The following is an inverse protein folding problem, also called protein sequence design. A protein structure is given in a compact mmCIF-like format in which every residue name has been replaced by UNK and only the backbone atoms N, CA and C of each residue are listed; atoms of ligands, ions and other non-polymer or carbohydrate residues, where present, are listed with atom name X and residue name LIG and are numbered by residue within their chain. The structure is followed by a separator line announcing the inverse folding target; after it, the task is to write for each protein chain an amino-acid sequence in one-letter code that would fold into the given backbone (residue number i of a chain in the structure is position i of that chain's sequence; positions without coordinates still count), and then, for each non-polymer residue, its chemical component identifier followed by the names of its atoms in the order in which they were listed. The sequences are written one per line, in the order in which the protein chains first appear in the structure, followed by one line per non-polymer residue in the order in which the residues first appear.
data_IF_495232470329
#
_entry.id   IF_495232470329
#
_cell.length_a   1.000
_cell.length_b   1.000
_cell.length_c   1.000
_cell.angle_alpha   90.00
_cell.angle_beta   90.00
_cell.angle_gamma   90.00
#
_symmetry.space_group_name_H-M   'P 1'
#
loop_
_entity.id
_entity.type
_entity.pdbx_description
1 polymer ?
#
# COMPACT_ATOMS: atom_id res chain seq x y z
N UNK A 1 -9.03 -1.25 15.03
CA UNK A 1 -9.37 0.12 15.86
C UNK A 1 -8.36 -0.09 17.21
N UNK A 2 -8.52 -1.61 17.69
CA UNK A 2 -7.72 -1.98 18.83
C UNK A 2 -6.75 -1.36 19.53
N UNK A 3 -5.61 -1.30 18.75
CA UNK A 3 -3.81 -1.22 18.63
C UNK A 3 -4.10 0.22 19.00
N UNK A 4 -4.97 0.82 18.39
CA UNK A 4 -4.81 2.77 18.52
C UNK A 4 -4.66 3.21 19.93
N UNK A 5 -6.15 2.37 20.99
CA UNK A 5 -6.07 2.21 21.87
C UNK A 5 -4.75 1.94 23.56
N UNK A 6 -4.02 1.67 22.97
CA UNK A 6 -2.91 1.42 23.42
C UNK A 6 -1.74 2.20 23.29
N UNK A 7 -1.87 3.03 22.76
CA UNK A 7 -0.89 4.90 22.04
C UNK A 7 -1.20 5.23 22.87
N UNK A 8 -0.22 6.20 23.84
CA UNK A 8 0.10 7.06 24.72
C UNK A 8 -0.73 8.84 24.27
N UNK A 9 -1.84 8.47 24.08
CA UNK A 9 -2.80 10.24 23.49
C UNK A 9 -2.05 10.70 23.93
N UNK A 10 -1.46 10.99 25.41
CA UNK A 10 -1.17 12.63 26.24
C UNK A 10 -0.77 13.58 25.36
N UNK A 11 -1.24 14.67 25.79
CA UNK A 11 -0.50 15.99 24.55
C UNK A 11 0.46 16.31 25.28
N UNK A 12 1.73 17.06 24.35
CA UNK A 12 3.09 17.17 24.59
C UNK A 12 3.57 16.95 23.33
N UNK A 13 5.32 17.02 23.37
CA UNK A 13 6.54 17.09 22.68
C UNK A 13 7.18 15.78 23.31
N UNK A 14 7.48 14.72 22.77
CA UNK A 14 9.02 13.99 23.62
C UNK A 14 9.84 13.96 22.20
N UNK A 15 10.95 13.78 22.73
CA UNK A 15 12.29 13.73 22.34
C UNK A 15 12.85 12.01 22.36
N UNK A 16 12.25 11.41 21.04
CA UNK A 16 12.50 10.06 21.33
C UNK A 16 14.04 9.55 20.96
N UNK A 17 14.90 10.08 20.22
CA UNK A 17 16.36 10.38 20.05
C UNK A 17 16.77 12.04 19.71
N UNK A 18 17.41 12.20 20.11
CA UNK A 18 18.49 13.87 20.10
C UNK A 18 18.53 13.90 18.73
N UNK A 19 19.22 12.76 17.90
CA UNK A 19 19.96 12.98 16.71
C UNK A 19 19.92 11.89 15.92
N UNK A 20 19.49 11.77 14.49
CA UNK A 20 19.49 10.63 13.67
C UNK A 20 20.96 11.08 12.60
N UNK A 21 21.54 11.64 13.46
CA UNK A 21 23.39 12.12 12.44
C UNK A 21 23.44 10.62 12.36
N UNK A 22 24.43 10.33 11.23
CA UNK A 22 25.22 9.02 11.75
C UNK A 22 26.52 8.99 12.47
N UNK A 23 25.83 7.73 13.47
CA UNK A 23 26.67 7.59 14.73
C UNK A 23 28.89 7.05 14.40
N UNK A 24 29.22 7.62 15.43
CA UNK A 24 30.75 7.46 15.41
C UNK A 24 30.64 6.27 14.87
N UNK A 25 31.82 5.31 14.21
CA UNK A 25 32.32 3.72 13.64
C UNK A 25 31.08 3.44 12.71
N UNK A 26 30.33 4.08 11.91
CA UNK A 26 29.37 4.11 10.84
C UNK A 26 29.96 4.88 9.64
N UNK A 27 30.14 4.27 8.48
CA UNK A 27 30.19 5.21 7.08
C UNK A 27 29.15 6.08 6.88
N UNK A 28 27.72 5.53 6.83
CA UNK A 28 26.59 6.13 6.40
C UNK A 28 25.69 5.75 6.83
N UNK A 29 24.14 6.04 6.70
CA UNK A 29 22.91 5.47 7.47
C UNK A 29 21.93 5.68 6.50
N UNK A 30 20.83 4.60 5.84
CA UNK A 30 19.63 5.01 5.08
C UNK A 30 18.59 5.45 5.47
N UNK A 31 17.88 6.65 5.08
CA UNK A 31 16.91 7.36 5.21
C UNK A 31 15.94 6.77 6.60
N UNK A 32 15.80 7.49 7.92
CA UNK A 32 15.17 6.53 8.65
C UNK A 32 13.49 5.98 7.96
N UNK A 33 13.01 4.88 9.11
CA UNK A 33 11.46 4.62 9.20
C UNK A 33 11.26 4.84 10.69
N UNK A 34 10.07 5.21 11.06
CA UNK A 34 9.26 5.57 12.23
C UNK A 34 7.93 4.39 12.44
N UNK A 35 7.95 4.31 13.26
CA UNK A 35 7.18 3.24 14.07
C UNK A 35 5.51 3.87 14.17
N UNK A 36 4.46 3.14 14.12
CA UNK A 36 3.00 3.50 13.89
C UNK A 36 3.05 4.52 14.85
N UNK A 37 2.98 4.06 16.20
CA UNK A 37 2.99 4.96 17.60
C UNK A 37 4.27 5.89 17.79
N UNK A 38 5.18 5.94 17.16
CA UNK A 38 6.32 6.62 17.00
C UNK A 38 7.05 7.07 18.25
N UNK A 39 6.89 5.83 18.93
CA UNK A 39 7.97 5.32 19.95
C UNK A 39 9.45 4.86 19.30
N UNK A 40 9.41 4.03 18.18
CA UNK A 40 10.72 3.69 17.90
C UNK A 40 11.06 4.46 16.01
N UNK A 41 11.86 5.11 15.89
CA UNK A 41 12.74 5.32 14.58
C UNK A 41 13.78 4.29 14.60
N UNK A 42 13.64 3.94 13.26
CA UNK A 42 15.17 2.93 12.58
C UNK A 42 15.75 3.15 11.41
N UNK A 43 17.37 3.33 11.49
CA UNK A 43 17.40 2.90 9.73
C UNK A 43 18.68 1.99 9.28
N UNK A 44 18.70 1.41 8.18
CA UNK A 44 19.67 0.37 8.26
C UNK A 44 21.21 1.30 8.18
N UNK A 45 22.39 0.82 8.62
CA UNK A 45 23.79 1.51 8.90
C UNK A 45 24.83 0.76 8.15
N UNK A 46 25.94 1.15 7.49
CA UNK A 46 27.04 0.58 7.24
C UNK A 46 28.19 0.60 7.79
N UNK A 47 28.31 -0.08 8.93
CA UNK A 47 29.73 -0.38 9.44
C UNK A 47 31.57 0.25 8.83
N UNK A 48 32.35 0.19 9.16
CA UNK A 48 33.87 0.77 9.05
C UNK A 48 34.42 -0.36 8.49
N UNK A 49 33.74 -1.63 8.90
CA UNK A 49 34.24 -3.30 8.31
C UNK A 49 33.52 -3.66 7.29
N UNK A 50 32.68 -2.31 6.36
CA UNK A 50 32.16 -2.72 5.29
C UNK A 50 30.20 -3.69 5.39
N UNK A 51 30.14 -4.13 6.67
CA UNK A 51 29.12 -4.92 7.20
C UNK A 51 27.79 -3.87 7.25
N UNK A 52 26.60 -4.56 7.54
CA UNK A 52 25.53 -3.78 7.89
C UNK A 52 24.95 -4.55 9.19
N UNK A 53 24.27 -3.75 10.06
CA UNK A 53 23.32 -3.62 10.79
C UNK A 53 21.85 -2.08 10.67
N UNK A 54 21.20 -2.50 11.18
CA UNK A 54 20.06 -1.69 11.90
C UNK A 54 20.37 -1.05 13.19
N UNK A 55 20.33 0.37 13.05
CA UNK A 55 20.01 1.09 14.28
C UNK A 55 18.57 1.26 14.33
N UNK A 56 18.47 1.01 15.92
CA UNK A 56 17.01 1.08 16.42
C UNK A 56 16.97 2.24 17.40
N UNK A 57 16.37 3.40 17.25
CA UNK A 57 16.92 4.69 18.22
C UNK A 57 18.13 4.74 18.34
N UNK A 58 18.65 4.85 19.84
CA UNK A 58 20.23 4.71 20.43
C UNK A 58 20.75 3.52 19.74
N UNK A 59 20.23 1.97 20.03
CA UNK A 59 20.79 1.32 20.18
C UNK A 59 20.91 0.59 18.89
N UNK A 60 21.61 -0.70 18.32
CA UNK A 60 21.80 -1.45 17.21
C UNK A 60 21.59 -2.82 17.15
N UNK A 61 21.02 -3.37 16.49
CA UNK A 61 20.67 -5.06 16.84
C UNK A 61 22.06 -5.63 16.24
N UNK A 62 22.23 -6.44 17.16
CA UNK A 62 23.53 -7.55 17.35
C UNK A 62 23.83 -8.32 15.83
N UNK A 63 23.21 -8.00 15.07
CA UNK A 63 23.22 -8.83 13.33
C UNK A 63 24.01 -8.15 12.88
N UNK A 64 25.11 -9.11 12.32
CA UNK A 64 26.06 -8.61 11.32
C UNK A 64 25.54 -9.06 10.06
N UNK A 65 25.42 -8.00 9.06
CA UNK A 65 25.17 -8.46 7.67
C UNK A 65 26.01 -8.05 6.51
N UNK A 66 26.21 -8.64 5.51
CA UNK A 66 26.86 -8.50 4.27
C UNK A 66 25.53 -7.28 3.51
N UNK A 67 24.94 -7.61 3.35
CA UNK A 67 23.63 -6.25 2.56
C UNK A 67 22.31 -6.44 4.14
N UNK A 68 21.63 -5.23 3.74
CA UNK A 68 20.36 -5.23 4.48
C UNK A 68 19.24 -4.22 3.32
N UNK A 69 17.97 -4.85 2.95
CA UNK A 69 16.98 -4.18 2.64
C UNK A 69 15.51 -4.27 3.31
N UNK A 70 14.62 -2.87 2.35
CA UNK A 70 13.55 -3.11 2.66
C UNK A 70 13.14 -3.20 4.56
N UNK A 71 13.59 -2.15 5.10
CA UNK A 71 13.67 -1.75 6.44
C UNK A 71 12.02 -1.18 6.77
N UNK A 72 11.40 -1.57 7.55
CA UNK A 72 9.60 -0.83 7.92
C UNK A 72 9.54 -1.47 8.97
N UNK A 73 8.52 -0.63 9.31
CA UNK A 73 7.59 -1.35 10.37
C UNK A 73 6.24 -1.54 10.00
N UNK A 74 5.55 -2.52 10.42
CA UNK A 74 4.20 -3.28 10.59
C UNK A 74 3.33 -2.41 11.04
N UNK A 75 2.03 -2.48 10.91
CA UNK A 75 0.79 -1.46 11.66
C UNK A 75 1.04 -2.15 13.31
N UNK A 76 1.48 -3.08 13.47
CA UNK A 76 1.94 -3.61 14.87
C UNK A 76 2.91 -2.89 15.44
N UNK A 77 3.90 -2.44 14.70
CA UNK A 77 5.09 -1.90 15.34
C UNK A 77 6.42 -2.81 15.59
N UNK A 78 6.19 -4.00 14.77
CA UNK A 78 7.39 -4.75 14.52
C UNK A 78 7.95 -4.51 13.45
N UNK A 79 9.22 -4.27 13.47
CA UNK A 79 10.48 -4.08 12.94
C UNK A 79 11.05 -4.88 11.76
N UNK A 80 10.28 -5.16 10.75
CA UNK A 80 11.02 -6.07 9.49
C UNK A 80 12.15 -6.03 8.73
N UNK A 81 12.66 -6.63 8.15
CA UNK A 81 13.64 -6.33 7.13
C UNK A 81 14.44 -7.27 6.43
N UNK A 82 14.84 -7.87 5.48
CA UNK A 82 15.91 -8.66 4.48
C UNK A 82 17.02 -8.61 4.66
N UNK A 83 18.28 -9.37 5.74
CA UNK A 83 19.31 -9.48 5.60
C UNK A 83 19.37 -10.60 4.92
N UNK A 84 21.17 -10.40 4.51
CA UNK A 84 21.83 -11.30 3.59
C UNK A 84 22.90 -11.46 4.56
N UNK A 85 23.38 -13.27 4.89
CA UNK A 85 24.18 -13.52 5.63
C UNK A 85 24.81 -14.82 4.77
N UNK A 86 26.15 -14.95 4.79
CA UNK A 86 26.46 -16.03 3.72
C UNK A 86 26.16 -16.52 2.04
N UNK A 87 25.62 -15.21 1.57
CA UNK A 87 25.40 -15.12 0.73
C UNK A 87 23.56 -15.17 0.52
N UNK A 88 22.96 -15.88 1.16
CA UNK A 88 21.45 -15.95 1.06
C UNK A 88 20.78 -14.96 1.92
N UNK A 89 19.51 -14.75 1.45
CA UNK A 89 18.63 -13.99 2.39
C UNK A 89 17.81 -14.23 3.18
N UNK A 90 17.49 -13.82 4.29
CA UNK A 90 16.56 -14.16 5.84
C UNK A 90 15.83 -12.55 5.84
N UNK A 91 14.63 -13.37 6.06
CA UNK A 91 13.49 -12.06 6.77
C UNK A 91 13.49 -12.19 8.19
N UNK A 92 13.55 -11.03 9.06
CA UNK A 92 14.42 -10.68 9.53
C UNK A 92 12.70 -9.79 10.34
N UNK A 93 12.80 -10.17 11.70
CA UNK A 93 11.32 -9.54 12.32
C UNK A 93 12.25 -9.03 13.87
N UNK A 94 12.25 -7.94 14.26
CA UNK A 94 12.81 -7.21 15.72
C UNK A 94 14.10 -8.48 16.39
N UNK A 95 15.33 -8.11 15.36
CA UNK A 95 16.74 -8.75 14.90
C UNK A 95 16.47 -10.27 15.58
N UNK A 96 15.18 -10.66 14.96
CA UNK A 96 15.08 -12.42 14.51
C UNK A 96 14.86 -12.77 13.66
N UNK A 97 15.64 -13.71 13.07
CA UNK A 97 15.32 -14.52 11.85
C UNK A 97 14.20 -14.87 12.08
N UNK A 98 13.05 -15.19 10.95
CA UNK A 98 12.08 -15.72 11.07
C UNK A 98 11.92 -16.61 9.93
N UNK A 99 12.29 -18.02 9.78
CA UNK A 99 12.58 -18.86 9.17
C UNK A 99 13.80 -19.59 8.66
N UNK A 100 13.94 -20.66 7.44
CA UNK A 100 15.38 -20.62 6.75
C UNK A 100 15.57 -19.59 5.76
N UNK A 101 16.72 -19.40 5.36
CA UNK A 101 17.77 -18.78 4.52
C UNK A 101 16.81 -19.20 3.02
N UNK A 102 17.04 -18.01 2.30
CA UNK A 102 16.59 -18.24 0.50
C UNK A 102 17.26 -17.50 -0.25
N UNK A 103 17.54 -18.29 -1.24
CA UNK A 103 18.73 -17.54 -2.55
C UNK A 103 18.42 -16.30 -3.18
N UNK A 104 17.16 -15.74 -3.07
CA UNK A 104 16.46 -14.51 -2.69
C UNK A 104 15.43 -14.18 -1.63
N UNK A 105 14.87 -13.22 -1.56
CA UNK A 105 13.95 -12.76 -0.81
C UNK A 105 13.51 -10.91 -0.88
N UNK A 106 12.33 -10.55 -1.56
CA UNK A 106 11.88 -9.29 -1.69
C UNK A 106 10.45 -9.16 -1.13
N UNK A 107 9.90 -8.03 -1.22
CA UNK A 107 8.37 -7.28 -1.05
C UNK A 107 8.04 -7.96 0.24
N UNK A 108 8.42 -7.23 1.24
CA UNK A 108 7.76 -7.57 2.72
C UNK A 108 6.29 -7.00 2.90
N UNK A 109 4.82 -7.76 3.38
CA UNK A 109 3.53 -7.47 3.20
C UNK A 109 3.39 -7.67 4.59
N UNK A 110 2.66 -6.79 4.98
CA UNK A 110 2.10 -7.03 6.44
C UNK A 110 0.36 -6.83 6.11
N UNK A 111 -0.66 -7.77 7.22
CA UNK A 111 -1.71 -7.71 6.90
C UNK A 111 -2.06 -6.40 7.84
N UNK A 112 -3.53 -6.74 8.08
CA UNK A 112 -4.11 -4.91 8.54
C UNK A 112 -3.63 -4.97 9.62
N UNK A 113 -4.21 -6.05 10.48
CA UNK A 113 -3.17 -5.72 12.04
C UNK A 113 -1.81 -6.22 12.00
N UNK A 114 -1.20 -6.75 11.21
CA UNK A 114 0.28 -6.55 11.30
C UNK A 114 0.49 -7.83 11.97
N UNK A 115 -0.72 -8.62 12.58
CA UNK A 115 0.22 -10.29 13.39
C UNK A 115 0.55 -10.82 11.85
N UNK A 116 0.19 -10.75 10.57
CA UNK A 116 0.82 -11.98 9.90
C UNK A 116 2.45 -10.96 8.87
N UNK A 117 3.21 -11.21 8.16
CA UNK A 117 3.93 -10.98 8.32
C UNK A 117 4.55 -12.16 6.14
N UNK A 118 4.48 -11.85 5.21
CA UNK A 118 5.33 -12.31 4.11
C UNK A 118 5.75 -11.68 3.26
N UNK A 119 6.86 -12.53 2.59
CA UNK A 119 7.46 -11.87 1.53
C UNK A 119 7.39 -12.41 0.33
N UNK A 120 8.03 -12.54 -1.02
CA UNK A 120 7.96 -13.20 -2.13
C UNK A 120 9.19 -13.68 -1.85
N UNK A 121 9.48 -14.88 -2.46
CA UNK A 121 11.27 -16.28 -2.00
C UNK A 121 11.25 -16.32 -3.18
N UNK A 122 12.68 -16.95 -3.60
CA UNK A 122 12.89 -17.60 -4.74
C UNK A 122 14.14 -18.58 -4.08
N UNK A 123 14.14 -19.92 -4.58
CA UNK A 123 14.81 -20.79 -3.96
C UNK A 123 15.03 -21.73 -5.50
N UNK A 124 16.49 -22.08 -5.50
CA UNK A 124 16.78 -22.95 -6.80
C UNK A 124 16.22 -22.65 -8.11
N UNK A 125 16.17 -21.35 -8.28
CA UNK A 125 15.39 -20.79 -9.46
C UNK A 125 13.93 -21.20 -9.57
N UNK A 126 12.93 -21.63 -8.82
CA UNK A 126 11.78 -21.29 -8.27
C UNK A 126 11.40 -20.53 -7.31
N UNK A 127 10.23 -20.11 -7.33
CA UNK A 127 9.04 -18.91 -6.80
C UNK A 127 8.09 -19.25 -6.15
N UNK A 128 7.85 -18.21 -5.07
CA UNK A 128 6.78 -18.54 -4.63
C UNK A 128 6.98 -17.63 -3.05
N UNK A 129 6.18 -17.69 -2.03
CA UNK A 129 6.30 -16.98 -0.80
C UNK A 129 6.29 -17.15 0.23
N UNK A 130 6.99 -16.67 1.39
CA UNK A 130 6.79 -17.12 3.02
C UNK A 130 5.76 -16.56 3.73
N UNK A 131 5.17 -17.23 4.25
CA UNK A 131 4.35 -16.58 5.79
C UNK A 131 4.67 -17.20 6.94
N UNK A 132 5.13 -15.54 7.63
CA UNK A 132 5.96 -16.31 8.99
C UNK A 132 6.96 -17.17 9.08
N UNK A 133 7.90 -16.86 8.03
CA UNK A 133 9.15 -17.94 7.91
C UNK A 133 8.50 -19.42 6.89
N UNK A 134 7.33 -19.27 7.15
CA UNK A 134 6.85 -20.52 6.22
C UNK A 134 6.89 -20.70 4.61
N UNK A 135 7.59 -21.62 3.89
CA UNK A 135 7.53 -21.44 2.81
C UNK A 135 6.41 -22.23 1.89
N UNK A 136 5.48 -21.55 1.18
CA UNK A 136 4.51 -22.75 0.09
C UNK A 136 5.24 -23.87 -0.26
N UNK A 137 4.10 -24.85 0.09
CA UNK A 137 4.56 -26.29 -0.35
C UNK A 137 4.83 -26.68 -1.73
N UNK A 138 4.18 -26.01 -2.62
CA UNK A 138 4.68 -25.85 -4.12
C UNK A 138 5.23 -24.21 -4.63
N UNK A 139 6.27 -24.20 -5.34
CA UNK A 139 7.10 -23.45 -6.10
C UNK A 139 7.09 -23.50 -7.45
N UNK A 140 7.38 -22.57 -8.04
CA UNK A 140 6.63 -22.41 -9.66
C UNK A 140 8.07 -21.17 -10.59
N UNK A 141 8.13 -22.12 -11.90
CA UNK A 141 9.58 -21.19 -12.43
C UNK A 141 9.35 -19.59 -12.31
N UNK A 142 8.33 -19.45 -12.27
CA UNK A 142 7.97 -17.78 -12.42
C UNK A 142 6.78 -17.48 -11.48
N UNK A 143 6.70 -16.09 -10.81
CA UNK A 143 5.83 -15.94 -9.56
C UNK A 143 5.88 -14.24 -9.43
N UNK A 144 5.06 -13.74 -9.73
CA UNK A 144 4.90 -12.41 -9.90
C UNK A 144 3.75 -11.66 -9.03
N UNK A 145 2.95 -10.73 -8.82
CA UNK A 145 1.72 -10.19 -8.24
C UNK A 145 1.12 -10.33 -6.63
N UNK A 146 2.22 -10.11 -6.11
CA UNK A 146 2.31 -11.35 -4.82
C UNK A 146 1.24 -10.34 -3.93
N UNK A 147 0.21 -11.00 -3.03
CA UNK A 147 -0.65 -10.64 -2.66
C UNK A 147 -0.35 -11.40 -1.20
N UNK A 148 -1.26 -10.80 -0.09
CA UNK A 148 -1.07 -11.39 1.21
C UNK A 148 -2.79 -10.67 1.56
N UNK A 149 -3.46 -11.55 2.13
CA UNK A 149 -4.95 -11.44 2.58
C UNK A 149 -4.98 -10.46 3.57
N UNK A 150 -5.98 -9.62 4.00
CA UNK A 150 -6.08 -8.78 5.34
C UNK A 150 -5.75 -9.20 6.62
N UNK A 151 -6.35 -10.27 6.96
CA UNK A 151 -6.66 -10.53 7.93
C UNK A 151 -6.47 -12.10 8.55
N UNK A 152 -5.71 -12.76 7.55
CA UNK A 152 -4.98 -14.72 8.10
C UNK A 152 -3.80 -15.26 7.34
N UNK A 153 -3.19 -14.25 6.84
CA UNK A 153 -1.85 -14.75 6.44
C UNK A 153 -2.13 -15.28 5.37
N UNK A 154 -2.88 -15.86 4.73
CA UNK A 154 -3.25 -16.20 3.11
C UNK A 154 -2.42 -15.38 2.18
N UNK A 155 -1.77 -16.44 1.15
CA UNK A 155 -0.71 -15.31 0.23
C UNK A 155 -1.37 -15.72 -0.98
N UNK A 156 -1.11 -14.93 -2.30
CA UNK A 156 -1.81 -15.15 -3.66
C UNK A 156 -0.76 -14.70 -4.64
N UNK A 157 -0.38 -15.65 -5.43
CA UNK A 157 0.51 -15.28 -6.68
C UNK A 157 -0.09 -15.31 -8.07
N UNK A 158 0.20 -14.79 -9.17
CA UNK A 158 0.12 -15.02 -10.35
C UNK A 158 1.71 -16.19 -10.77
N UNK A 159 1.30 -16.73 -11.11
CA UNK A 159 2.59 -18.37 -11.76
C UNK A 159 2.57 -18.88 -12.56
N UNK A 160 3.59 -19.00 -12.99
CA UNK A 160 3.79 -19.73 -14.61
C UNK A 160 3.19 -21.18 -14.30
N UNK A 161 2.51 -21.82 -15.49
CA UNK A 161 2.29 -23.15 -14.92
C UNK A 161 2.93 -23.88 -15.80
N UNK A 162 3.35 -23.40 -17.30
CA UNK A 162 4.02 -24.28 -17.96
C UNK A 162 5.64 -23.46 -18.61
N UNK A 163 6.24 -24.35 -18.77
CA UNK A 163 7.57 -23.78 -19.32
C UNK A 163 7.59 -22.71 -20.81
N UNK A 164 8.48 -21.84 -20.76
CA UNK A 164 8.11 -20.84 -21.70
C UNK A 164 9.60 -20.85 -22.76
N UNK A 165 9.83 -20.86 -23.50
CA UNK A 165 11.13 -20.72 -24.56
C UNK A 165 11.39 -18.85 -24.04
N UNK A 166 12.69 -18.95 -25.01
CA UNK A 166 12.98 -17.58 -25.41
C UNK A 166 12.47 -17.48 -26.52
N UNK A 167 11.59 -16.37 -26.43
CA UNK A 167 10.61 -16.14 -27.78
C UNK A 167 9.52 -16.45 -28.07
N UNK A 168 9.44 -17.45 -27.76
CA UNK A 168 8.08 -18.73 -27.36
C UNK A 168 6.84 -17.78 -27.60
N UNK A 169 6.66 -16.97 -28.68
CA UNK A 169 5.52 -16.38 -28.55
C UNK A 169 3.67 -17.40 -29.08
N UNK A 170 4.36 -18.35 -29.74
CA UNK A 170 2.97 -19.09 -29.64
C UNK A 170 2.50 -20.01 -28.53
N UNK A 171 3.32 -20.30 -27.19
CA UNK A 171 2.68 -20.97 -26.37
C UNK A 171 2.66 -20.03 -25.49
N UNK A 172 2.99 -18.61 -25.36
CA UNK A 172 2.78 -17.47 -24.56
C UNK A 172 0.90 -17.52 -25.16
N UNK A 173 0.67 -17.44 -26.37
CA UNK A 173 -0.86 -17.11 -26.70
C UNK A 173 -1.54 -18.17 -26.73
N UNK A 174 -1.23 -19.50 -25.96
CA UNK A 174 -1.85 -20.43 -25.49
C UNK A 174 -2.52 -20.56 -23.89
N UNK A 175 -1.99 -19.77 -23.21
CA UNK A 175 -1.64 -19.53 -22.04
C UNK A 175 -1.15 -20.35 -20.86
N UNK A 176 -0.26 -19.63 -20.51
CA UNK A 176 1.06 -20.04 -19.48
C UNK A 176 0.75 -19.51 -17.80
N UNK A 177 0.01 -18.80 -17.58
CA UNK A 177 -0.46 -18.06 -16.47
C UNK A 177 -1.33 -18.62 -15.50
N UNK A 178 -1.55 -19.29 -14.54
CA UNK A 178 -2.22 -19.00 -13.23
C UNK A 178 -2.47 -18.47 -12.02
N UNK A 179 -3.28 -18.64 -11.12
CA UNK A 179 -2.83 -17.71 -10.13
C UNK A 179 -2.77 -19.42 -8.96
N UNK A 180 -1.62 -19.21 -8.14
CA UNK A 180 -1.84 -19.78 -6.71
C UNK A 180 -2.17 -18.93 -5.29
N UNK A 181 -2.94 -19.64 -4.80
CA UNK A 181 -3.73 -19.34 -3.24
C UNK A 181 -3.04 -20.26 -2.15
N UNK A 182 -1.78 -19.71 -1.54
CA UNK A 182 -0.82 -20.41 -1.09
C UNK A 182 -0.03 -21.59 -1.39
N UNK A 183 0.27 -20.87 -2.18
CA UNK A 183 0.93 -22.56 -3.37
C UNK A 183 -0.16 -23.58 -3.63
N UNK A 184 -1.64 -23.53 -3.66
CA UNK A 184 -2.02 -23.95 -4.86
C UNK A 184 -2.86 -23.38 -5.79
N UNK A 185 -2.43 -24.06 -6.89
CA UNK A 185 -2.82 -23.27 -8.72
C UNK A 185 -4.26 -23.25 -8.41
N UNK A 186 -5.07 -22.48 -9.40
CA UNK A 186 -6.06 -22.57 -9.81
C UNK A 186 -6.17 -23.34 -11.04
N UNK A 187 -6.78 -24.18 -11.80
CA UNK A 187 -7.45 -25.34 -13.13
C UNK A 187 -7.03 -24.31 -13.96
N UNK A 188 -7.77 -22.61 -14.05
CA UNK A 188 -7.30 -22.46 -15.33
C UNK A 188 -6.57 -21.64 -15.52
N UNK A 189 -6.55 -21.43 -16.86
CA UNK A 189 -4.62 -21.13 -17.94
C UNK A 189 -5.48 -19.70 -18.39
N UNK A 190 -4.58 -18.65 -18.00
CA UNK A 190 -4.80 -16.94 -18.64
C UNK A 190 -3.57 -16.82 -19.56
N UNK A 191 -3.43 -16.28 -20.73
CA UNK A 191 -2.50 -15.36 -21.56
C UNK A 191 -1.94 -14.81 -20.12
N UNK A 192 -2.40 -14.40 -19.14
CA UNK A 192 -1.57 -13.53 -18.32
C UNK A 192 -2.91 -13.20 -17.37
N UNK A 193 -2.25 -12.69 -16.19
CA UNK A 193 -3.25 -12.60 -14.70
C UNK A 193 -2.31 -11.04 -14.16
N UNK A 194 -3.48 -10.34 -13.44
CA UNK A 194 -2.56 -9.62 -13.01
C UNK A 194 -3.36 -9.22 -11.38
N UNK A 195 -2.54 -8.52 -10.35
CA UNK A 195 -3.11 -8.21 -9.12
C UNK A 195 -4.25 -8.86 -8.37
N UNK A 196 -3.95 -10.29 -7.81
CA UNK A 196 -4.72 -11.02 -6.93
C UNK A 196 -5.11 -10.16 -5.39
N UNK A 197 -6.58 -9.89 -5.40
CA UNK A 197 -6.70 -9.12 -4.78
C UNK A 197 -8.19 -10.32 -3.54
N UNK A 198 -7.49 -10.10 -2.28
CA UNK A 198 -8.29 -10.74 -1.81
C UNK A 198 -9.43 -9.66 -0.76
N UNK A 199 -10.99 -10.66 -0.42
CA UNK A 199 -11.82 -10.54 0.22
C UNK A 199 -11.52 -9.60 1.38
N UNK A 200 -12.50 -9.12 2.31
CA UNK A 200 -12.07 -8.92 3.46
C UNK A 200 -11.68 -9.79 4.84
N UNK A 201 -12.74 -10.83 4.64
CA UNK A 201 -12.92 -11.91 5.29
C UNK A 201 -11.56 -13.22 4.75
N UNK A 202 -11.06 -12.86 3.82
CA UNK A 202 -9.96 -13.92 3.12
C UNK A 202 -10.50 -14.94 2.70
N UNK A 203 -12.21 -14.90 2.32
CA UNK A 203 -12.52 -16.60 1.79
C UNK A 203 -12.30 -16.62 0.45
N UNK A 204 -12.23 -15.26 -0.15
CA UNK A 204 -12.27 -15.53 -1.81
C UNK A 204 -10.89 -14.74 -2.14
N UNK A 205 -10.73 -14.91 -3.72
CA UNK A 205 -9.78 -14.15 -4.56
C UNK A 205 -10.15 -13.52 -5.84
N UNK A 206 -9.88 -12.33 -6.49
CA UNK A 206 -10.12 -12.04 -7.26
C UNK A 206 -9.20 -11.48 -7.86
N UNK A 207 -8.89 -11.84 -9.71
CA UNK A 207 -7.87 -10.94 -10.34
C UNK A 207 -8.26 -10.72 -11.64
N UNK A 208 -7.34 -9.97 -12.24
CA UNK A 208 -7.63 -9.27 -13.44
C UNK A 208 -7.47 -10.31 -14.33
N UNK A 209 -7.56 -10.79 -15.44
CA UNK A 209 -7.15 -12.24 -16.61
C UNK A 209 -7.35 -11.49 -17.58
N UNK A 210 -5.95 -12.27 -18.38
CA UNK A 210 -6.33 -11.72 -19.79
C UNK A 210 -6.26 -12.98 -20.51
N UNK A 211 -7.39 -13.52 -21.47
CA UNK A 211 -8.12 -14.46 -21.93
C UNK A 211 -7.26 -14.89 -23.34
N UNK A 212 -7.33 -13.82 -24.17
CA UNK A 212 -6.78 -13.87 -25.39
C UNK A 212 -6.06 -12.13 -26.02
N UNK A 213 -5.77 -12.47 -26.75
CA UNK A 213 -4.65 -11.01 -27.62
C UNK A 213 -5.74 -10.01 -27.35
N UNK A 214 -7.13 -10.28 -27.07
CA UNK A 214 -8.15 -8.85 -27.19
C UNK A 214 -8.90 -8.85 -26.16
N UNK A 215 -8.92 -10.18 -25.20
CA UNK A 215 -10.26 -9.72 -24.43
C UNK A 215 -9.69 -10.31 -22.99
N UNK A 216 -10.29 -9.56 -21.61
CA UNK A 216 -9.91 -9.45 -20.47
C UNK A 216 -11.33 -9.81 -19.30
N UNK A 217 -11.42 -10.06 -18.51
CA UNK A 217 -11.78 -10.16 -18.14
C UNK A 217 -11.81 -10.27 -16.19
N UNK A 218 -12.49 -10.28 -15.49
CA UNK A 218 -12.28 -10.61 -13.92
C UNK A 218 -12.66 -11.97 -13.61
N UNK A 219 -11.37 -12.70 -12.85
CA UNK A 219 -11.57 -14.30 -12.44
C UNK A 219 -12.06 -14.02 -11.13
N UNK A 220 -12.61 -14.72 -10.60
CA UNK A 220 -12.56 -14.83 -8.68
C UNK A 220 -12.91 -16.29 -8.84
N UNK A 221 -11.93 -16.52 -8.10
CA UNK A 221 -11.95 -18.13 -6.88
C UNK A 221 -11.97 -19.27 -8.78
N UNK A 222 -10.92 -19.10 -9.71
CA UNK A 222 -10.89 -19.88 -10.60
C UNK A 222 -11.85 -20.12 -11.53
N UNK A 223 -12.61 -18.59 -11.35
CA UNK A 223 -14.33 -18.62 -12.38
C UNK A 223 -14.64 -17.23 -12.71
N UNK A 224 -13.93 -17.32 -14.39
CA UNK A 224 -13.97 -16.32 -14.93
C UNK A 224 -15.32 -15.55 -15.11
N UNK A 225 -15.71 -14.47 -14.60
CA UNK A 225 -16.91 -13.86 -15.34
C UNK A 225 -17.28 -14.17 -16.89
N UNK A 226 -18.85 -14.24 -17.35
CA UNK A 226 -19.04 -14.44 -18.64
C UNK A 226 -18.44 -13.21 -19.91
N UNK A 227 -18.58 -12.32 -19.07
CA UNK A 227 -18.35 -11.34 -19.81
C UNK A 227 -17.19 -10.87 -20.40
N UNK A 228 -16.41 -10.13 -21.39
CA UNK A 228 -15.27 -9.98 -21.85
C UNK A 228 -15.14 -8.68 -22.40
N UNK A 229 -14.16 -7.63 -22.22
CA UNK A 229 -14.08 -6.36 -22.04
C UNK A 229 -12.33 -6.05 -22.98
N UNK A 230 -12.78 -4.89 -23.44
CA UNK A 230 -11.23 -4.35 -24.36
C UNK A 230 -10.45 -4.73 -22.99
N UNK A 231 -10.62 -4.41 -21.96
CA UNK A 231 -9.57 -3.89 -20.70
C UNK A 231 -9.99 -4.00 -19.61
N UNK A 232 -9.65 -4.43 -18.61
CA UNK A 232 -9.80 -4.10 -17.10
C UNK A 232 -8.97 -3.61 -15.66
N UNK A 233 -9.32 -3.14 -15.02
CA UNK A 233 -7.95 -2.68 -14.00
C UNK A 233 -8.71 -3.62 -12.55
N UNK A 234 -7.52 -3.42 -11.82
CA UNK A 234 -8.03 -3.93 -10.44
C UNK A 234 -9.30 -4.54 -10.35
N UNK A 235 -9.87 -5.21 -9.62
CA UNK A 235 -11.50 -5.79 -9.03
C UNK A 235 -11.06 -5.50 -7.55
N UNK A 236 -12.24 -5.05 -6.82
CA UNK A 236 -12.28 -4.60 -5.58
C UNK A 236 -13.45 -5.61 -5.22
N UNK A 237 -13.71 -5.79 -4.04
CA UNK A 237 -14.78 -6.82 -3.18
C UNK A 237 -15.21 -5.51 -2.62
N UNK A 238 -17.03 -5.43 -2.37
CA UNK A 238 -17.65 -5.30 -2.13
C UNK A 238 -18.05 -5.55 -0.45
N UNK A 239 -17.09 -5.27 0.60
CA UNK A 239 -17.32 -5.74 1.96
C UNK A 239 -18.68 -5.81 2.46
N UNK A 240 -19.64 -5.32 2.35
CA UNK A 240 -21.29 -5.84 2.75
C UNK A 240 -21.83 -6.67 2.11
N UNK A 241 -21.67 -7.17 0.73
CA UNK A 241 -22.43 -7.93 -0.23
C UNK A 241 -21.67 -9.22 -0.80
N UNK A 242 -19.99 -9.38 -0.64
CA UNK A 242 -18.56 -10.21 -1.44
C UNK A 242 -18.54 -9.94 -2.98
N UNK A 243 -19.61 -9.11 -3.34
CA UNK A 243 -20.08 -8.74 -5.10
C UNK A 243 -18.37 -7.92 -5.40
N UNK A 244 -18.10 -8.40 -6.83
CA UNK A 244 -16.93 -7.93 -7.58
C UNK A 244 -16.65 -6.80 -8.35
N UNK A 245 -16.42 -5.67 -7.81
CA UNK A 245 -16.88 -4.90 -8.82
C UNK A 245 -15.24 -4.07 -9.34
N UNK A 246 -15.54 -3.92 -10.79
CA UNK A 246 -14.11 -3.73 -11.50
C UNK A 246 -14.03 -2.59 -12.34
N UNK A 247 -12.89 -1.40 -12.84
CA UNK A 247 -12.97 -0.77 -13.74
C UNK A 247 -13.29 -1.53 -15.19
N UNK A 248 -14.07 -0.98 -15.95
CA UNK A 248 -13.71 -2.04 -17.12
C UNK A 248 -13.94 -1.14 -18.45
N UNK A 249 -13.26 -1.38 -19.78
CA UNK A 249 -13.49 -0.72 -20.80
C UNK A 249 -14.19 -1.30 -21.78
N UNK A 250 -15.00 -0.76 -22.40
CA UNK A 250 -15.80 -1.03 -23.22
C UNK A 250 -16.30 -0.05 -24.36
N UNK A 251 -16.34 -0.30 -25.99
CA UNK A 251 -16.14 0.49 -26.75
C UNK A 251 -15.28 1.67 -26.21
N UNK A 252 -14.02 1.66 -26.18
CA UNK A 252 -13.22 2.72 -25.81
C UNK A 252 -13.58 3.13 -24.84
N UNK A 253 -14.62 3.43 -24.06
CA UNK A 253 -14.92 3.97 -22.73
C UNK A 253 -14.74 3.41 -21.51
N UNK A 254 -13.94 3.90 -20.32
CA UNK A 254 -14.03 3.47 -18.86
C UNK A 254 -15.87 3.42 -18.40
N UNK A 255 -15.80 2.11 -17.64
CA UNK A 255 -17.12 2.49 -16.27
C UNK A 255 -16.81 1.28 -15.53
N UNK A 256 -17.43 0.87 -14.63
CA UNK A 256 -17.69 -0.16 -13.64
C UNK A 256 -18.41 -0.83 -13.60
N UNK A 257 -17.93 -2.02 -13.87
CA UNK A 257 -18.75 -3.60 -13.89
C UNK A 257 -18.90 -4.27 -12.19
N UNK A 258 -19.75 -4.50 -11.64
CA UNK A 258 -20.08 -5.45 -10.64
C UNK A 258 -20.41 -6.94 -11.26
N UNK A 259 -19.92 -7.67 -10.57
CA UNK A 259 -20.61 -9.40 -11.15
C UNK A 259 -20.18 -9.53 -12.88
N UNK A 260 -19.55 -8.76 -13.62
CA UNK A 260 -19.31 -8.33 -15.06
C UNK A 260 -20.65 -8.18 -15.30
N UNK A 261 -21.41 -7.67 -14.78
CA UNK A 261 -22.58 -6.29 -15.52
C UNK A 261 -22.61 -5.05 -15.02
N UNK A 262 -22.37 -3.95 -15.85
CA UNK A 262 -22.01 -2.41 -15.72
C UNK A 262 -22.99 -2.46 -14.80
N UNK A 263 -22.45 -1.67 -13.76
CA UNK A 263 -22.57 -1.00 -12.89
C UNK A 263 -23.03 0.84 -13.17
N UNK A 264 -21.94 1.40 -13.61
CA UNK A 264 -21.51 2.29 -13.89
C UNK A 264 -21.18 2.62 -15.78
N UNK A 265 -22.23 3.32 -16.31
CA UNK A 265 -22.09 3.17 -17.85
C UNK A 265 -20.60 3.53 -18.57
N UNK A 266 -20.04 2.67 -19.52
CA UNK A 266 -18.63 3.50 -19.88
C UNK A 266 -18.96 4.51 -20.98
N UNK A 267 -18.59 5.69 -20.06
CA UNK A 267 -18.12 6.90 -20.06
C UNK A 267 -17.12 7.96 -20.31
N UNK A 268 -16.72 7.18 -19.38
CA UNK A 268 -15.15 7.73 -18.72
C UNK A 268 -14.23 7.39 -19.92
N UNK A 269 -13.36 8.64 -19.81
CA UNK A 269 -12.05 8.28 -20.57
C UNK A 269 -11.00 7.33 -19.86
N UNK A 270 -10.90 7.36 -18.57
CA UNK A 270 -10.24 6.78 -17.76
C UNK A 270 -11.20 6.07 -16.14
N UNK A 271 -10.59 5.39 -15.78
CA UNK A 271 -11.39 5.17 -14.01
C UNK A 271 -10.23 3.85 -13.78
N UNK A 272 -10.09 4.20 -12.38
CA UNK A 272 -9.48 3.50 -11.52
C UNK A 272 -9.31 3.39 -10.10
N UNK A 273 -8.45 2.86 -9.44
CA UNK A 273 -8.61 3.05 -7.79
C UNK A 273 -9.93 2.89 -6.94
N UNK A 274 -10.62 2.03 -7.47
CA UNK A 274 -11.99 1.72 -6.75
C UNK A 274 -11.80 1.31 -5.33
N UNK A 275 -13.18 2.15 -4.75
CA UNK A 275 -13.06 2.00 -3.46
C UNK A 275 -14.58 1.82 -2.53
N UNK A 276 -14.62 0.97 -2.04
CA UNK A 276 -15.90 0.38 -1.68
C UNK A 276 -16.59 1.20 0.16
N UNK A 277 -17.32 1.96 0.22
CA UNK A 277 -17.74 1.47 1.67
C UNK A 277 -18.24 0.89 2.39
N UNK A 278 -18.09 0.65 3.54
CA UNK A 278 -17.84 -0.71 4.57
C UNK A 278 -19.65 -0.88 3.99
N UNK A 279 -20.53 -0.52 3.61
CA UNK A 279 -22.36 -0.72 3.67
C UNK A 279 -22.09 -0.69 2.47
N UNK A 280 -21.32 -1.18 1.12
CA UNK A 280 -21.38 -1.19 -0.16
C UNK A 280 -22.19 0.02 -0.78
N UNK A 281 -22.68 0.77 -0.04
CA UNK A 281 -23.23 2.03 -0.67
C UNK A 281 -23.15 2.90 -1.59
N UNK A 282 -21.47 2.96 -1.06
CA UNK A 282 -20.81 4.72 -1.52
C UNK A 282 -19.30 3.66 -2.41
N UNK A 283 -19.56 3.93 -3.60
CA UNK A 283 -18.53 3.08 -4.53
C UNK A 283 -17.76 4.40 -5.14
N UNK A 284 -16.47 4.69 -4.89
CA UNK A 284 -15.87 5.77 -5.60
C UNK A 284 -14.57 5.59 -6.31
N UNK A 285 -14.09 5.72 -7.06
CA UNK A 285 -13.13 5.80 -7.75
C UNK A 285 -12.03 7.28 -8.36
N UNK A 286 -10.99 6.81 -8.16
CA UNK A 286 -10.67 8.41 -9.60
C UNK A 286 -10.90 8.00 -11.15
N UNK A 287 -11.63 8.48 -11.24
CA UNK A 287 -11.64 8.82 -13.58
C UNK A 287 -11.80 10.10 -13.66
N UNK A 288 -11.57 9.94 -14.93
CA UNK A 288 -11.14 10.95 -15.99
C UNK A 288 -12.87 11.59 -16.91
N UNK A 289 -13.82 12.18 -16.49
CA UNK A 289 -15.12 12.43 -17.43
C UNK A 289 -14.72 12.77 -19.01
N UNK A 290 -13.55 13.49 -19.05
CA UNK A 290 -12.64 13.95 -19.77
C UNK A 290 -10.99 13.99 -20.15
N UNK A 291 -10.87 14.44 -21.82
CA UNK A 291 -9.23 13.54 -21.43
C UNK A 291 -8.52 14.84 -20.60
N UNK A 292 -7.30 14.13 -20.18
CA UNK A 292 -6.98 15.07 -19.45
C UNK A 292 -7.37 16.28 -17.71
N UNK A 293 -8.56 15.45 -17.30
CA UNK A 293 -9.64 15.98 -16.46
C UNK A 293 -9.66 14.97 -15.49
N UNK A 294 -8.93 14.86 -14.45
CA UNK A 294 -9.31 13.43 -13.68
C UNK A 294 -9.83 13.94 -12.23
N UNK A 295 -10.16 13.39 -11.45
CA UNK A 295 -11.59 13.96 -10.51
C UNK A 295 -11.68 12.43 -9.46
N UNK A 296 -12.38 12.31 -8.23
CA UNK A 296 -12.97 11.65 -7.43
C UNK A 296 -14.60 11.56 -8.40
N UNK A 297 -14.94 9.77 -8.53
CA UNK A 297 -16.36 9.76 -9.05
C UNK A 297 -17.09 8.99 -7.79
N UNK A 298 -18.22 9.44 -7.13
CA UNK A 298 -18.99 8.76 -6.70
C UNK A 298 -20.23 8.40 -6.82
N UNK A 299 -20.36 7.20 -6.95
CA UNK A 299 -21.13 6.09 -7.75
C UNK A 299 -22.01 6.55 -9.21
N UNK A 300 -20.79 6.58 -9.84
CA UNK A 300 -21.48 7.55 -11.19
C UNK A 300 -20.91 8.60 -11.13
N UNK A 301 -21.05 9.60 -10.84
CA UNK A 301 -20.76 10.80 -10.67
C UNK A 301 -19.53 11.70 -10.66
N UNK A 302 -18.92 12.21 -11.07
CA UNK A 302 -17.49 12.93 -11.12
C UNK A 302 -18.26 14.32 -10.16
N UNK A 303 -17.22 14.28 -9.61
CA UNK A 303 -16.94 15.69 -8.74
C UNK A 303 -16.71 17.09 -9.90
N UNK A 304 -17.11 18.07 -9.18
CA UNK A 304 -17.00 18.85 -10.04
C UNK A 304 -15.20 19.50 -10.33
N UNK A 305 -14.65 19.28 -9.53
CA UNK A 305 -13.34 19.90 -9.08
C UNK A 305 -12.51 18.77 -9.98
N UNK A 306 -11.60 19.84 -11.38
CA UNK A 306 -10.93 18.79 -11.94
C UNK A 306 -9.36 18.84 -11.97
N UNK A 307 -8.74 17.85 -12.24
CA UNK A 307 -7.08 18.03 -12.25
C UNK A 307 -6.58 17.58 -13.20
N UNK A 308 -5.40 17.96 -13.98
CA UNK A 308 -4.52 16.88 -14.79
C UNK A 308 -4.22 15.48 -14.28
N UNK A 309 -4.29 15.61 -13.36
CA UNK A 309 -4.17 13.89 -12.72
C UNK A 309 -4.52 14.12 -11.03
N UNK A 310 -5.19 13.34 -10.90
CA UNK A 310 -5.99 12.59 -9.28
C UNK A 310 -5.48 11.51 -9.20
N UNK A 311 -5.42 11.31 -7.75
CA UNK A 311 -4.50 10.42 -7.10
C UNK A 311 -4.75 10.20 -5.69
N UNK A 312 -4.30 9.04 -5.03
CA UNK A 312 -4.28 8.68 -3.76
C UNK A 312 -5.71 8.96 -3.02
N UNK A 313 -6.96 8.26 -3.47
CA UNK A 313 -8.33 8.37 -3.33
C UNK A 313 -8.32 7.98 -1.63
N UNK A 314 -9.20 8.74 -0.76
CA UNK A 314 -9.02 7.96 0.58
C UNK A 314 -10.91 8.10 1.22
N UNK A 315 -11.19 7.62 1.83
CA UNK A 315 -12.57 7.43 2.30
C UNK A 315 -12.54 7.58 3.68
N UNK A 316 -13.71 7.84 4.07
CA UNK A 316 -13.79 8.51 5.74
C UNK A 316 -14.38 6.70 5.80
N UNK A 317 -13.90 6.64 7.35
CA UNK A 317 -14.32 5.19 7.77
C UNK A 317 -15.52 4.58 7.52
N UNK A 318 -16.38 5.26 7.57
CA UNK A 318 -18.26 5.12 7.05
C UNK A 318 -18.40 4.88 5.30
N UNK A 319 -17.42 5.21 4.57
CA UNK A 319 -17.34 5.68 3.22
C UNK A 319 -18.13 6.76 2.66
N UNK A 320 -18.90 7.66 3.00
CA UNK A 320 -19.50 8.52 3.20
C UNK A 320 -18.97 9.72 2.50
N UNK A 321 -17.15 10.19 3.30
CA UNK A 321 -17.16 11.19 2.67
C UNK A 321 -15.71 10.61 1.95
N UNK A 322 -15.06 11.40 0.95
CA UNK A 322 -13.73 10.73 0.35
C UNK A 322 -12.91 11.97 -0.13
N UNK A 323 -11.86 11.84 0.07
CA UNK A 323 -10.19 13.35 0.10
C UNK A 323 -9.49 12.70 -1.01
N UNK A 324 -9.42 13.27 -2.21
CA UNK A 324 -7.70 12.67 -2.48
C UNK A 324 -6.79 13.77 -2.90
N UNK A 325 -5.63 13.61 -3.72
CA UNK A 325 -4.53 14.45 -4.30
C UNK A 325 -4.98 14.55 -5.41
N UNK A 326 -5.10 16.10 -6.07
CA UNK A 326 -4.68 17.04 -7.38
C UNK A 326 -3.30 16.90 -7.16
N UNK A 327 -3.28 17.22 -8.45
CA UNK A 327 -1.79 17.32 -8.90
C UNK A 327 -2.05 18.34 -10.50
N UNK A 328 -0.74 18.83 -10.96
CA UNK A 328 -0.35 18.92 -12.33
C UNK A 328 1.42 18.70 -12.47
N UNK A 329 0.98 17.57 -13.16
CA UNK A 329 2.16 16.36 -13.70
C UNK A 329 3.39 16.50 -12.68
N UNK A 330 3.03 15.79 -11.22
CA UNK A 330 3.65 15.62 -9.95
C UNK A 330 4.47 16.81 -9.46
N UNK A 331 3.81 18.03 -9.35
CA UNK A 331 3.64 19.41 -8.66
C UNK A 331 1.91 19.99 -8.43
N UNK A 332 2.73 20.95 -7.70
CA UNK A 332 1.46 22.08 -7.35
C UNK A 332 0.25 21.06 -6.54
N UNK A 333 0.77 20.42 -5.94
CA UNK A 333 -0.52 19.31 -5.22
C UNK A 333 -1.31 20.45 -4.29
N UNK A 334 -2.81 19.90 -4.63
CA UNK A 334 -3.38 20.51 -4.17
C UNK A 334 -4.56 19.15 -3.57
N UNK A 335 -4.79 19.51 -2.22
CA UNK A 335 -5.94 18.27 -1.24
C UNK A 335 -7.08 19.13 -1.39
N UNK A 336 -8.46 17.34 -2.23
CA UNK A 336 -9.49 18.00 -1.88
C UNK A 336 -10.30 17.03 -1.01
N UNK A 337 -11.13 17.88 -0.55
CA UNK A 337 -12.01 16.83 0.33
C UNK A 337 -13.76 17.35 0.06
N UNK A 338 -14.23 16.32 -0.08
CA UNK A 338 -15.59 16.38 -0.65
C UNK A 338 -15.99 17.20 -1.75
N UNK A 339 -15.39 17.36 -2.78
CA UNK A 339 -15.35 18.14 -3.91
C UNK A 339 -15.01 19.38 -3.50
N UNK A 340 -14.26 19.85 -2.62
CA UNK A 340 -13.66 21.10 -1.73
C UNK A 340 -12.06 21.21 -2.02
N UNK A 341 -11.42 21.52 -2.86
CA UNK A 341 -10.12 22.27 -2.71
C UNK A 341 -9.76 23.31 -1.70
N UNK A 342 -8.33 22.39 -0.70
CA UNK A 342 -8.59 23.60 0.48
C UNK A 342 -7.46 24.25 0.20
N UNK A 343 -7.62 25.54 0.70
CA UNK A 343 -6.83 26.44 0.38
C UNK A 343 -4.88 26.38 0.31
N UNK A 344 -4.31 26.77 -1.09
CA UNK A 344 -2.95 26.79 -0.98
C UNK A 344 -2.54 25.14 -2.21
N UNK A 345 -1.43 25.56 -2.44
CA UNK A 345 -0.60 24.62 -2.96
C UNK A 345 1.26 23.70 -2.66
N UNK A 346 1.02 22.84 -2.83
CA UNK A 346 2.34 21.85 -1.88
C UNK A 346 3.35 21.20 -3.32
N UNK A 347 4.56 21.20 -2.94
CA UNK A 347 5.60 20.70 -3.96
C UNK A 347 5.39 19.35 -3.47
N UNK A 348 4.88 18.97 -2.56
CA UNK A 348 4.47 17.77 -2.50
C UNK A 348 3.08 17.55 -1.41
N UNK A 349 2.11 16.27 -1.69
CA UNK A 349 1.75 16.61 -0.51
C UNK A 349 1.75 14.46 -0.55
N UNK A 350 1.35 14.24 0.69
CA UNK A 350 0.76 12.18 1.00
C UNK A 350 -0.27 12.10 0.84
N UNK A 351 -0.42 10.98 0.96
CA UNK A 351 -2.18 10.51 0.99
C UNK A 351 -3.24 10.93 2.08
N UNK A 352 -4.13 11.25 2.06
CA UNK A 352 -5.21 11.84 3.06
C UNK A 352 -5.70 10.53 4.06
N UNK A 353 -5.44 11.74 5.37
CA UNK A 353 -5.69 10.68 6.48
C UNK A 353 -7.11 10.60 7.03
N UNK A 354 -7.83 10.02 7.72
CA UNK A 354 -9.24 10.53 7.88
C UNK A 354 -8.92 9.98 9.61
N UNK A 355 -9.80 10.75 10.31
CA UNK A 355 -10.36 10.76 12.04
C UNK A 355 -11.12 9.25 11.54
N UNK A 356 -11.08 8.28 12.79
CA UNK A 356 -11.43 7.18 13.06
C UNK A 356 -13.34 7.31 13.44
N UNK A 357 -13.16 8.79 13.32
CA UNK A 357 -15.16 9.24 13.40
C UNK A 357 -15.47 10.04 11.79
N UNK A 358 -14.68 10.06 11.16
CA UNK A 358 -14.61 10.42 9.71
C UNK A 358 -14.80 12.25 9.82
N UNK A 359 -14.35 12.61 10.95
CA UNK A 359 -15.10 14.18 10.85
C UNK A 359 -13.93 15.04 10.43
N UNK A 360 -12.46 14.81 10.73
CA UNK A 360 -11.27 15.30 10.62
C UNK A 360 -10.37 14.58 9.37
N UNK A 361 -9.76 15.44 8.77
CA UNK A 361 -8.95 14.95 7.54
C UNK A 361 -7.41 15.48 7.37
N UNK A 362 -6.47 14.54 7.73
CA UNK A 362 -5.28 15.20 8.43
C UNK A 362 -3.98 14.78 7.03
N UNK A 363 -3.20 15.94 6.93
CA UNK A 363 -2.26 15.36 5.35
C UNK A 363 -0.77 16.19 6.02
N UNK A 364 0.13 15.23 5.91
CA UNK A 364 1.36 15.88 5.65
C UNK A 364 1.43 16.34 4.00
N UNK A 365 2.02 17.81 4.60
CA UNK A 365 2.27 18.64 2.96
C UNK A 365 3.95 18.82 3.33
N UNK A 366 4.88 19.10 1.99
CA UNK A 366 5.84 19.63 1.85
C UNK A 366 6.01 20.84 0.63
N UNK A 367 6.47 21.92 1.21
CA UNK A 367 6.72 23.25 0.46
C UNK A 367 8.07 23.65 0.58
N UNK A 368 8.52 24.65 -0.24
CA UNK A 368 10.11 24.76 -0.14
C UNK A 368 11.15 24.06 0.71
N UNK A 369 11.55 22.78 0.53
CA UNK A 369 11.55 21.48 1.15
C UNK A 369 11.33 21.23 3.01
N UNK A 370 10.42 21.77 3.36
CA UNK A 370 10.17 21.98 4.74
C UNK A 370 8.89 21.47 4.47
N UNK A 371 8.31 20.46 5.74
CA UNK A 371 7.46 19.49 6.13
C UNK A 371 6.46 20.01 6.85
N UNK A 372 5.29 20.14 6.87
CA UNK A 372 4.17 20.51 7.85
C UNK A 372 3.04 19.86 8.23
N UNK A 373 2.18 19.64 8.81
CA UNK A 373 0.77 18.89 8.86
C UNK A 373 -0.51 19.52 8.94
N UNK A 374 -0.72 19.66 8.11
CA UNK A 374 -2.49 20.27 7.48
C UNK A 374 -3.84 19.62 8.39
N UNK A 375 -4.77 20.28 9.04
CA UNK A 375 -6.04 19.43 10.00
C UNK A 375 -6.71 20.37 8.77
N UNK A 376 -7.95 19.88 8.56
CA UNK A 376 -8.94 20.31 7.77
C UNK A 376 -8.74 21.81 7.74
N UNK A 377 -7.83 21.99 6.74
CA UNK A 377 -6.91 22.64 5.51
C UNK A 377 -6.22 23.82 6.05
N UNK A 378 -6.17 23.91 7.80
CA UNK A 378 -5.08 24.64 8.28
C UNK A 378 -3.95 23.80 8.88
N UNK A 379 -2.61 24.48 8.44
CA UNK A 379 -1.43 24.44 8.98
C UNK A 379 -0.79 24.54 10.47
N UNK A 380 0.36 23.62 10.87
CA UNK A 380 0.27 24.04 11.58
C UNK A 380 1.36 25.07 11.80
N UNK A 381 1.78 26.05 12.66
CA UNK A 381 2.88 27.15 13.18
C UNK A 381 4.62 26.51 13.32
N UNK A 382 4.57 25.45 12.37
CA UNK A 382 5.82 24.91 12.52
C UNK A 382 5.94 23.75 11.60
N UNK A 383 7.14 24.05 10.85
CA UNK A 383 7.51 23.30 9.87
C UNK A 383 8.96 22.18 10.10
N UNK A 384 8.74 21.15 9.79
CA UNK A 384 10.05 19.76 9.99
C UNK A 384 11.17 19.82 8.91
N UNK A 385 11.92 19.01 9.12
CA UNK A 385 12.97 18.35 8.01
C UNK A 385 12.56 17.71 7.15
N UNK A 386 11.83 16.68 7.79
CA UNK A 386 11.14 15.13 7.49
C UNK A 386 9.38 15.22 8.51
N UNK A 387 8.50 15.07 7.68
CA UNK A 387 7.18 14.58 8.62
C UNK A 387 6.33 13.23 7.96
N UNK A 388 6.64 11.80 9.11
CA UNK A 388 5.51 10.78 8.58
C UNK A 388 4.25 11.07 8.15
N UNK A 389 3.18 10.36 7.75
CA UNK A 389 1.85 10.45 7.98
C UNK A 389 1.11 10.88 9.28
N UNK A 390 0.83 11.29 9.53
CA UNK A 390 -0.24 11.67 10.83
C UNK A 390 -0.80 10.48 11.41
N UNK A 391 -1.21 10.58 12.53
CA UNK A 391 -2.45 9.40 12.93
C UNK A 391 -3.11 9.78 13.94
N UNK A 392 -4.29 9.66 14.05
CA UNK A 392 -5.66 10.20 14.71
C UNK A 392 -5.64 9.20 16.21
N UNK A 393 -6.23 9.45 17.20
CA UNK A 393 -6.87 9.09 18.21
C UNK A 393 -8.17 8.04 17.84
N UNK A 394 -8.52 7.06 18.34
CA UNK A 394 -9.38 6.53 18.20
C UNK A 394 -10.53 7.24 18.51
N UNK A 395 -10.78 8.15 19.31
CA UNK A 395 -11.35 9.15 19.32
C UNK A 395 -12.18 10.50 18.49
N UNK A 396 -10.42 11.01 17.46
CA UNK A 396 -10.59 11.33 16.48
C UNK A 396 -9.85 12.92 17.46
N UNK A 397 -9.62 13.05 18.72
CA UNK A 397 -9.80 14.43 19.65
C UNK A 397 -8.16 14.68 19.73
N UNK A 398 -7.44 13.75 19.16
CA UNK A 398 -5.77 14.19 19.22
C UNK A 398 -5.17 13.27 17.73
N UNK A 399 -4.78 13.64 17.54
CA UNK A 399 -3.11 13.93 16.28
C UNK A 399 -1.68 13.71 16.53
N UNK A 400 -1.16 12.51 16.11
CA UNK A 400 0.27 11.90 16.24
C UNK A 400 1.02 12.31 15.31
N UNK A 401 1.89 12.94 15.59
CA UNK A 401 2.92 13.88 14.43
C UNK A 401 4.18 12.66 14.87
N UNK A 402 4.85 12.24 14.01
CA UNK A 402 6.29 11.59 13.95
C UNK A 402 7.10 12.70 13.29
N UNK A 403 7.98 13.49 13.40
CA UNK A 403 8.73 14.49 12.73
C UNK A 403 10.46 14.45 12.72
N UNK A 404 11.04 14.97 11.99
CA UNK A 404 12.34 15.26 12.21
C UNK A 404 12.53 16.81 12.32
N UNK A 405 12.40 17.13 13.62
CA UNK A 405 13.07 18.57 14.10
C UNK A 405 14.65 18.84 13.85
N UNK A 406 15.38 19.34 12.99
CA UNK A 406 16.66 19.20 12.43
C UNK A 406 16.80 17.93 12.63
N UNK A 407 18.04 17.50 13.96
CA UNK A 407 18.22 15.83 13.58
C UNK A 407 17.56 15.36 14.56
N UNK A 408 16.32 15.58 15.37
CA UNK A 408 16.14 15.15 16.12
C UNK A 408 14.49 14.06 15.89
N UNK A 409 14.75 12.60 16.66
CA UNK A 409 13.44 11.75 15.82
C UNK A 409 12.39 12.77 17.52
N UNK A 410 11.16 13.08 16.69
CA UNK A 410 10.46 13.74 17.99
C UNK A 410 8.99 13.07 17.51
N UNK A 411 8.30 12.61 18.30
CA UNK A 411 6.76 12.40 18.99
C UNK A 411 6.07 13.37 19.14
N UNK A 412 4.95 13.97 18.57
CA UNK A 412 4.44 15.07 19.18
C UNK A 412 2.97 14.53 18.76
N UNK A 413 2.16 14.84 20.45
CA UNK A 413 1.09 14.74 20.66
C UNK A 413 0.09 16.45 20.25
N UNK A 414 -1.12 16.39 19.41
CA UNK A 414 -1.49 17.90 19.42
C UNK A 414 -3.56 17.09 19.50
N UNK A 415 -3.90 18.01 20.62
CA UNK A 415 -5.21 18.21 20.45
C UNK A 415 -5.80 18.95 18.76
N UNK A 416 -6.72 18.17 18.23
CA UNK A 416 -7.25 18.57 17.45
C UNK A 416 -7.63 20.33 17.14
N UNK A 417 -8.78 20.13 17.89
CA UNK A 417 -8.85 21.56 18.08
C UNK A 417 -7.82 22.76 18.08
N UNK A 418 -6.87 22.17 18.36
CA UNK A 418 -5.19 23.68 18.39
C UNK A 418 -5.34 23.90 16.65
N UNK A 419 -5.46 23.41 15.52
CA UNK A 419 -5.70 23.26 14.23
C UNK A 419 -7.11 24.26 13.71
N UNK A 420 -8.05 25.12 14.92
CA UNK A 420 -9.24 25.71 14.26
C UNK A 420 -8.52 27.01 14.53
#
# INVERSE_FOLDING_TARGET
MTKLKQWDWTPGERTIVPSLACPAGFMWQEEAVASPDGETVAAVARREDETFTVRVNNEHWEGEYEKFWHLGFGPDNRLAGLAQVDGEWLLTVNDEALGESHAFLWTILFDEDGTNVACASQQDGSYGMLTNGEPWPELFDNANNFALSPTNGKTAAVVQIKPLGQADTETFFKGVFSVAVNGQVWDSIFVNAWTPVFSHDASHVAVQARINTYEYTITVDDKPWTQRFQYVWDPAFDPATGDVLAPVRLQGKWGLARNGSMDWNPTLVQCWDVKIGPDGKNIWAIGAPEYGKFTAIQNGRPWNTKFPVAVDLRLSPDGTRAACLGNNNNTDFVVVVDDKPWPGTWGMAWAPVFSPDGRHVAVTVRKNGQYTVLVDGKGMNRTFRRCWPPAFSSDGAHILIRALDGNAFKRIVLPVKQFS
#
